data_IF_672731177763
#
_entry.id   IF_672731177763
#
_cell.length_a   1.000
_cell.length_b   1.000
_cell.length_c   1.000
_cell.angle_alpha   90.00
_cell.angle_beta   90.00
_cell.angle_gamma   90.00
#
_symmetry.space_group_name_H-M   'P 1'
#
loop_
_entity.id
_entity.type
_entity.pdbx_description
1 polymer ?
#
# COMPACT_ATOMS: atom_id res chain seq x y z
N UNK A 1 24.02 -3.25 -16.19
CA UNK A 1 22.43 -3.71 -15.87
C UNK A 1 21.39 -2.31 -15.74
N UNK A 2 21.83 -1.75 -14.42
CA UNK A 2 21.73 -0.38 -13.63
C UNK A 2 21.50 0.76 -14.95
N UNK A 3 22.05 1.13 -16.03
CA UNK A 3 21.88 2.26 -16.97
C UNK A 3 20.53 1.98 -18.01
N UNK A 4 20.17 0.41 -18.00
CA UNK A 4 19.05 0.22 -18.64
C UNK A 4 17.70 0.38 -17.30
N UNK A 5 18.13 0.04 -16.29
CA UNK A 5 16.69 0.31 -15.16
C UNK A 5 16.84 2.12 -15.07
N UNK A 6 17.36 2.83 -14.79
CA UNK A 6 17.69 4.35 -14.87
C UNK A 6 16.65 4.52 -15.99
N UNK A 7 17.52 4.18 -17.37
CA UNK A 7 16.50 4.69 -18.79
C UNK A 7 15.78 4.74 -18.68
N UNK A 8 14.70 3.25 -18.23
CA UNK A 8 13.04 2.81 -17.91
C UNK A 8 12.77 3.72 -17.05
N UNK A 9 13.35 4.14 -16.21
CA UNK A 9 12.90 5.02 -14.80
C UNK A 9 12.69 6.55 -15.35
N UNK A 10 13.69 7.04 -16.05
CA UNK A 10 13.32 8.01 -16.52
C UNK A 10 12.45 8.40 -17.79
N UNK A 11 12.42 7.22 -18.23
CA UNK A 11 11.00 7.73 -19.74
C UNK A 11 9.57 7.27 -18.59
N UNK A 12 9.86 6.45 -18.07
CA UNK A 12 7.81 6.38 -17.23
C UNK A 12 7.92 7.66 -16.17
N UNK A 13 8.65 8.52 -15.32
CA UNK A 13 8.93 9.56 -15.30
C UNK A 13 8.66 10.98 -15.88
N UNK A 14 9.06 11.02 -17.26
CA UNK A 14 8.66 11.81 -18.18
C UNK A 14 6.89 11.78 -18.47
N UNK A 15 6.44 10.58 -18.58
CA UNK A 15 5.26 9.90 -18.95
C UNK A 15 4.25 10.84 -17.89
N UNK A 16 4.75 10.58 -16.18
CA UNK A 16 4.16 10.38 -15.24
C UNK A 16 3.91 12.00 -15.02
N UNK A 17 4.45 12.99 -15.53
CA UNK A 17 4.68 14.07 -15.18
C UNK A 17 3.19 14.84 -16.14
N UNK A 18 2.62 14.51 -16.91
CA UNK A 18 1.82 15.03 -17.30
C UNK A 18 0.33 14.01 -16.78
N UNK A 19 0.32 13.34 -16.34
CA UNK A 19 -0.86 12.77 -15.66
C UNK A 19 -1.11 11.99 -14.55
N UNK A 20 0.02 13.01 -13.63
CA UNK A 20 0.28 12.69 -12.16
C UNK A 20 0.21 11.24 -11.18
N UNK A 21 0.35 10.60 -12.16
CA UNK A 21 0.55 8.88 -11.95
C UNK A 21 1.80 8.69 -12.50
N UNK A 22 2.62 7.79 -11.32
CA UNK A 22 3.83 7.47 -11.23
C UNK A 22 3.69 5.51 -11.08
N UNK A 23 3.79 5.25 -12.81
CA UNK A 23 4.27 3.87 -12.75
C UNK A 23 5.71 3.97 -13.12
N UNK A 24 6.00 2.90 -11.93
CA UNK A 24 7.54 2.37 -11.51
C UNK A 24 7.71 0.62 -11.47
N UNK A 25 6.30 -0.01 -11.52
CA UNK A 25 5.94 -1.58 -11.58
C UNK A 25 6.81 -2.28 -12.37
N UNK A 26 7.25 -3.25 -12.16
CA UNK A 26 8.11 -4.29 -12.87
C UNK A 26 9.57 -4.07 -13.20
N UNK A 27 10.19 -3.32 -12.52
CA UNK A 27 11.44 -2.32 -12.76
C UNK A 27 12.50 -3.34 -12.56
N UNK A 28 12.66 -3.90 -11.59
CA UNK A 28 14.06 -5.02 -10.61
C UNK A 28 14.48 -4.03 -9.97
N UNK A 29 13.59 -3.35 -9.56
CA UNK A 29 13.83 -1.93 -8.35
C UNK A 29 14.10 -2.52 -7.29
N UNK A 30 15.71 -2.20 -6.17
CA UNK A 30 15.92 -2.92 -4.92
C UNK A 30 15.73 -1.69 -3.96
N UNK A 31 15.86 -0.56 -4.69
CA UNK A 31 15.30 0.96 -3.98
C UNK A 31 14.25 1.64 -4.82
N UNK A 32 13.74 2.41 -4.61
CA UNK A 32 13.54 3.54 -5.45
C UNK A 32 14.65 4.76 -5.69
N UNK A 33 15.31 5.07 -6.91
CA UNK A 33 16.23 5.65 -7.90
C UNK A 33 16.24 6.98 -7.06
N UNK A 34 17.08 7.29 -6.85
CA UNK A 34 16.85 8.86 -6.57
C UNK A 34 17.02 10.11 -7.73
N UNK A 35 16.92 9.73 -8.96
CA UNK A 35 16.27 10.22 -10.38
C UNK A 35 15.10 10.30 -9.93
N UNK A 36 13.92 9.76 -9.51
CA UNK A 36 12.54 9.95 -8.84
C UNK A 36 12.51 11.40 -7.84
N UNK A 37 13.14 10.82 -7.03
CA UNK A 37 13.47 12.45 -6.38
C UNK A 37 13.55 13.59 -6.92
N UNK A 38 14.74 13.41 -7.55
CA UNK A 38 15.34 14.46 -8.49
C UNK A 38 14.53 15.43 -9.56
N UNK A 39 13.81 14.49 -10.53
CA UNK A 39 13.01 15.05 -11.31
C UNK A 39 11.69 15.24 -10.99
N UNK A 40 11.27 14.42 -9.88
CA UNK A 40 9.49 14.89 -9.63
C UNK A 40 9.54 15.92 -8.40
N UNK A 41 10.45 17.21 -8.63
CA UNK A 41 10.19 18.12 -7.82
C UNK A 41 9.11 18.90 -7.59
N UNK A 42 9.13 19.12 -8.93
CA UNK A 42 7.25 20.00 -9.03
C UNK A 42 6.24 19.35 -9.49
N UNK A 43 6.08 17.79 -9.47
CA UNK A 43 4.95 17.25 -9.51
C UNK A 43 4.58 16.54 -8.76
N UNK A 44 3.09 16.91 -8.57
CA UNK A 44 2.21 16.57 -7.64
C UNK A 44 1.81 14.69 -8.05
N UNK A 45 2.18 14.17 -7.25
CA UNK A 45 1.97 12.51 -7.31
C UNK A 45 0.15 12.21 -7.28
N UNK A 46 -0.37 11.84 -7.52
CA UNK A 46 -1.75 11.08 -7.25
C UNK A 46 -1.81 9.41 -6.91
N UNK A 47 -1.10 9.22 -8.25
CA UNK A 47 -1.01 7.73 -8.17
C UNK A 47 0.25 7.28 -7.95
N UNK A 48 0.60 6.42 -7.55
CA UNK A 48 1.98 5.79 -7.77
C UNK A 48 1.97 4.01 -7.41
N UNK A 49 2.53 3.34 -8.60
CA UNK A 49 2.69 2.13 -8.28
C UNK A 49 4.32 1.83 -8.72
N UNK A 50 4.43 0.76 -7.85
CA UNK A 50 6.01 -0.05 -7.04
C UNK A 50 5.65 -1.14 -7.47
N UNK A 51 4.76 -1.78 -7.63
CA UNK A 51 4.60 -3.06 -8.05
C UNK A 51 5.77 -3.87 -8.43
N UNK A 52 5.46 -5.84 -8.10
CA UNK A 52 6.21 -6.23 -8.62
C UNK A 52 8.10 -6.06 -8.84
N UNK A 53 8.75 -5.41 -7.50
CA UNK A 53 9.89 -4.91 -7.99
C UNK A 53 10.39 -5.59 -6.62
N UNK A 54 11.40 -5.75 -6.33
CA UNK A 54 12.67 -5.90 -5.43
C UNK A 54 12.96 -5.07 -4.07
N UNK A 55 12.15 -4.41 -3.88
CA UNK A 55 11.78 -3.16 -2.38
C UNK A 55 12.13 -4.19 -1.36
N UNK A 56 12.86 -3.49 -0.41
CA UNK A 56 13.04 -4.41 0.87
C UNK A 56 12.31 -3.30 1.72
N UNK A 57 12.67 -2.18 1.19
CA UNK A 57 11.57 -1.32 2.37
C UNK A 57 11.55 0.28 1.55
N UNK A 58 10.74 0.80 1.81
CA UNK A 58 9.84 2.12 1.51
C UNK A 58 10.87 3.06 2.03
N UNK A 59 11.69 3.76 1.34
CA UNK A 59 12.80 4.85 2.34
C UNK A 59 11.66 5.71 2.65
N UNK A 60 12.11 6.40 4.09
CA UNK A 60 11.41 7.22 4.89
C UNK A 60 11.32 8.74 4.11
N UNK A 61 11.88 9.46 3.10
CA UNK A 61 12.12 10.61 2.48
C UNK A 61 10.90 10.04 1.70
N UNK A 62 10.45 9.01 1.02
CA UNK A 62 9.51 8.69 -0.54
C UNK A 62 8.22 9.36 0.36
N UNK A 63 7.41 8.85 1.33
CA UNK A 63 5.89 10.22 1.79
C UNK A 63 6.39 10.94 2.25
N UNK A 64 7.57 11.67 2.83
CA UNK A 64 7.92 13.22 2.82
C UNK A 64 7.95 13.69 1.35
N UNK A 65 7.87 13.07 0.38
CA UNK A 65 8.00 14.10 -0.82
C UNK A 65 7.05 13.87 -1.36
N UNK A 66 6.23 12.40 -1.63
CA UNK A 66 4.71 12.46 -2.53
C UNK A 66 3.49 12.47 -1.05
N UNK A 67 3.17 14.00 -0.55
CA UNK A 67 2.37 13.99 0.41
C UNK A 67 0.41 13.27 -0.14
N UNK A 68 0.74 13.94 -1.56
CA UNK A 68 -0.33 14.24 -2.29
C UNK A 68 -0.99 13.28 -2.83
N UNK A 69 0.06 11.60 -2.35
CA UNK A 69 -0.29 10.79 -3.34
C UNK A 69 -1.53 9.53 -2.22
N UNK A 70 -2.93 9.43 -3.24
CA UNK A 70 -4.25 9.13 -3.18
C UNK A 70 -3.99 7.24 -3.34
N UNK A 71 -3.07 6.71 -3.98
CA UNK A 71 -3.32 5.50 -4.31
C UNK A 71 -1.92 4.81 -4.56
N UNK A 72 -1.43 4.16 -3.81
CA UNK A 72 -0.04 3.57 -3.54
C UNK A 72 -0.23 1.93 -3.67
N UNK A 73 0.27 1.55 -4.84
CA UNK A 73 0.72 0.08 -5.08
C UNK A 73 2.29 -0.58 -4.68
N UNK A 74 2.54 -0.76 -3.61
CA UNK A 74 3.53 -1.75 -3.42
C UNK A 74 3.76 -3.33 -3.07
N UNK A 75 2.29 -4.00 -3.97
CA UNK A 75 2.00 -5.07 -4.02
C UNK A 75 3.72 -5.73 -4.60
N UNK A 76 3.66 -7.06 -4.66
CA UNK A 76 4.88 -8.26 -5.47
C UNK A 76 5.80 -7.57 -4.90
N UNK A 77 6.64 -7.51 -3.30
CA UNK A 77 7.55 -6.56 -3.58
C UNK A 77 8.49 -7.99 -2.23
N UNK A 78 9.33 -7.00 -1.34
CA UNK A 78 9.64 -7.73 -0.44
C UNK A 78 10.35 -7.11 0.86
N UNK A 79 8.75 -6.02 1.22
CA UNK A 79 8.92 -5.42 2.12
C UNK A 79 8.74 -6.10 3.33
N UNK A 80 9.29 -5.46 4.22
CA UNK A 80 9.07 -6.26 5.99
C UNK A 80 8.21 -5.17 6.77
N UNK A 81 8.52 -4.19 6.49
CA UNK A 81 7.58 -2.86 7.11
C UNK A 81 7.33 -1.99 5.81
N UNK A 82 5.95 -0.62 6.80
CA UNK A 82 6.19 0.27 5.90
C UNK A 82 6.92 1.53 7.03
N UNK A 83 7.26 2.31 6.48
CA UNK A 83 7.86 3.45 7.45
C UNK A 83 7.18 4.33 8.20
N UNK A 84 7.13 4.74 9.53
CA UNK A 84 6.03 5.92 10.30
C UNK A 84 6.05 7.53 9.38
N UNK A 85 7.11 8.02 8.57
CA UNK A 85 6.48 8.82 7.53
C UNK A 85 5.34 8.11 6.84
N UNK A 86 4.86 7.60 6.53
CA UNK A 86 3.54 7.46 6.12
C UNK A 86 2.75 8.10 6.13
N UNK A 87 2.25 8.55 7.24
CA UNK A 87 1.33 9.61 8.04
C UNK A 87 1.11 11.18 7.30
N UNK A 88 2.45 10.82 6.38
CA UNK A 88 2.72 12.05 5.92
C UNK A 88 1.68 12.34 4.33
N UNK A 89 1.65 11.00 3.87
CA UNK A 89 0.42 10.71 2.60
C UNK A 89 -1.26 10.76 3.20
N UNK A 90 -1.65 12.13 4.09
CA UNK A 90 -2.85 12.01 4.64
C UNK A 90 -3.84 12.04 3.59
N UNK A 91 -3.83 11.89 2.13
CA UNK A 91 -5.09 11.71 1.34
C UNK A 91 -4.40 10.43 0.78
N UNK A 92 -4.05 9.34 1.21
CA UNK A 92 -3.91 7.73 0.93
C UNK A 92 -5.65 7.24 1.46
N UNK A 93 -5.90 6.95 0.20
CA UNK A 93 -7.27 6.30 0.08
C UNK A 93 -7.20 4.23 -0.19
N UNK A 94 -6.42 4.36 -1.31
CA UNK A 94 -6.10 2.74 -1.34
C UNK A 94 -4.30 2.64 -1.22
N UNK A 95 -3.82 1.43 -0.58
CA UNK A 95 -2.74 1.27 -0.28
C UNK A 95 -2.70 -0.29 -0.50
N UNK A 96 -1.86 -0.52 -1.54
CA UNK A 96 -2.14 -2.31 -1.38
C UNK A 96 -0.52 -2.65 -1.10
N UNK A 97 -0.27 -3.62 -0.24
CA UNK A 97 1.14 -4.12 0.16
C UNK A 97 1.13 -5.87 -0.01
N UNK A 98 0.25 -5.92 -0.87
CA UNK A 98 0.07 -7.55 -1.16
C UNK A 98 1.71 -8.24 -1.84
N UNK A 99 1.17 -9.41 -1.15
CA UNK A 99 2.66 -10.20 -1.94
C UNK A 99 4.08 -9.99 -1.52
N UNK A 100 4.10 -9.24 0.01
CA UNK A 100 4.99 -9.58 0.58
C UNK A 100 5.42 -10.32 1.75
N UNK A 101 6.44 -9.34 2.61
CA UNK A 101 6.79 -10.43 4.17
C UNK A 101 6.69 -9.09 4.98
N UNK A 102 5.73 -8.55 5.22
CA UNK A 102 5.01 -7.98 6.19
C UNK A 102 4.33 -8.67 7.25
N UNK A 103 5.21 -8.63 8.84
CA UNK A 103 4.85 -9.67 10.17
C UNK A 103 3.96 -8.79 10.82
N UNK A 104 3.54 -7.61 10.42
CA UNK A 104 2.93 -6.74 11.42
C UNK A 104 2.81 -5.35 10.51
N UNK A 105 1.64 -4.89 11.00
CA UNK A 105 1.58 -3.74 10.48
C UNK A 105 1.90 -2.52 11.59
N UNK A 106 2.89 -1.45 10.56
CA UNK A 106 3.23 -0.49 11.95
C UNK A 106 1.97 0.23 12.27
N UNK A 107 1.70 0.62 13.38
CA UNK A 107 1.27 2.04 14.05
C UNK A 107 0.11 2.79 12.92
N UNK A 108 1.59 3.63 12.18
CA UNK A 108 1.11 4.71 11.10
C UNK A 108 -0.42 4.26 10.07
N UNK A 109 -0.26 2.59 9.56
CA UNK A 109 -1.39 2.40 8.84
C UNK A 109 -2.94 2.47 9.38
N UNK A 110 -3.02 2.46 10.88
CA UNK A 110 -3.86 2.70 11.40
C UNK A 110 -4.32 3.85 11.56
N UNK A 111 -3.43 5.29 11.52
CA UNK A 111 -3.73 6.57 11.51
C UNK A 111 -4.07 7.13 10.07
N UNK A 112 -3.79 6.55 9.21
CA UNK A 112 -4.01 7.29 7.65
C UNK A 112 -6.24 6.90 7.40
N UNK A 113 -6.18 8.24 7.88
CA UNK A 113 -8.24 8.51 8.33
C UNK A 113 -8.81 8.41 6.86
N UNK A 114 -8.03 8.65 6.13
CA UNK A 114 -8.64 8.62 4.52
C UNK A 114 -8.71 7.08 3.38
N UNK A 115 -7.89 6.16 4.15
CA UNK A 115 -7.28 4.67 3.73
C UNK A 115 -9.15 4.20 3.54
N UNK A 116 -9.13 3.88 2.36
CA UNK A 116 -10.48 3.22 2.31
C UNK A 116 -10.31 1.68 1.75
N UNK A 117 -9.22 1.34 1.15
CA UNK A 117 -9.04 0.02 0.59
C UNK A 117 -7.17 -0.52 1.39
N UNK A 118 -7.01 -1.62 2.23
CA UNK A 118 -5.93 -1.79 1.93
C UNK A 118 -5.67 -3.55 1.81
N UNK A 119 -5.35 -3.66 0.98
CA UNK A 119 -5.20 -5.05 0.82
C UNK A 119 -2.98 -5.61 1.22
N UNK A 120 -3.61 -6.22 2.07
CA UNK A 120 -2.18 -6.85 2.70
C UNK A 120 -2.44 -8.67 2.53
N UNK A 121 -2.80 -8.90 1.33
CA UNK A 121 -2.57 -10.09 1.56
C UNK A 121 -1.41 -10.35 1.02
N UNK A 122 -1.29 -12.16 0.82
CA UNK A 122 -0.33 -12.87 1.11
C UNK A 122 0.73 -12.78 1.27
N UNK A 123 0.82 -11.86 2.90
CA UNK A 123 1.89 -11.55 3.53
C UNK A 123 2.77 -12.64 4.49
N UNK A 124 3.10 -11.88 5.72
CA UNK A 124 3.08 -13.13 6.91
C UNK A 124 3.00 -12.32 8.25
N UNK A 125 1.39 -12.10 8.11
CA UNK A 125 0.82 -11.13 8.94
C UNK A 125 0.46 -12.24 10.27
N UNK A 126 1.03 -12.11 11.42
CA UNK A 126 0.81 -12.88 12.60
C UNK A 126 0.15 -12.31 13.23
N UNK A 127 0.29 -10.74 13.49
CA UNK A 127 -0.66 -9.82 14.46
C UNK A 127 -1.58 -8.76 14.08
N UNK A 128 -2.28 -8.01 14.24
CA UNK A 128 -3.11 -6.85 14.15
C UNK A 128 -3.76 -6.58 15.53
N UNK A 129 -3.74 -5.26 15.00
CA UNK A 129 -4.45 -4.32 15.90
C UNK A 129 -6.05 -4.27 15.61
N UNK A 130 -7.07 -4.73 16.11
CA UNK A 130 -8.17 -5.19 15.64
C UNK A 130 -8.92 -3.48 16.54
N UNK A 131 -8.58 -3.81 18.03
CA UNK A 131 -9.37 -2.17 18.20
C UNK A 131 -8.85 -0.97 17.02
N UNK A 132 -7.77 -0.47 17.92
CA UNK A 132 -7.05 0.41 16.21
C UNK A 132 -8.33 0.18 14.99
N UNK A 133 -8.34 -0.86 14.16
CA UNK A 133 -8.32 -1.07 12.95
C UNK A 133 -10.14 -0.99 13.07
N UNK A 134 -10.60 -0.99 13.98
CA UNK A 134 -12.35 -0.93 14.31
C UNK A 134 -12.57 0.43 14.07
N UNK A 135 -11.32 1.77 14.85
CA UNK A 135 -11.22 2.90 14.66
C UNK A 135 -11.20 3.70 13.19
N UNK A 136 -11.09 3.12 12.13
CA UNK A 136 -10.64 3.37 10.71
C UNK A 136 -12.10 3.70 10.61
N UNK A 137 -12.31 4.84 10.48
CA UNK A 137 -13.54 5.23 9.97
C UNK A 137 -14.10 5.40 8.33
N UNK A 138 -12.93 5.47 7.38
CA UNK A 138 -13.10 5.52 6.27
C UNK A 138 -12.78 4.15 5.46
N UNK A 139 -12.11 3.46 6.65
CA UNK A 139 -12.01 2.08 5.76
C UNK A 139 -13.51 0.97 5.14
N UNK A 140 -13.20 0.95 4.24
CA UNK A 140 -14.84 0.02 3.79
C UNK A 140 -14.17 -1.72 3.55
N UNK A 141 -12.78 -1.67 2.97
CA UNK A 141 -12.28 -3.22 2.46
C UNK A 141 -11.03 -3.32 2.89
N UNK A 142 -10.59 -4.88 3.76
CA UNK A 142 -9.14 -5.17 4.02
C UNK A 142 -9.07 -6.69 3.83
N UNK A 143 -8.18 -6.72 3.09
CA UNK A 143 -7.81 -8.26 2.30
C UNK A 143 -6.61 -8.44 3.11
N UNK A 144 -6.63 -9.71 3.93
CA UNK A 144 -5.45 -10.39 4.54
C UNK A 144 -5.48 -11.79 4.65
N UNK A 145 -6.30 -12.12 3.17
CA UNK A 145 -5.96 -13.61 2.94
C UNK A 145 -4.68 -13.76 2.59
N UNK A 146 -4.35 -15.12 3.02
CA UNK A 146 -3.05 -15.76 2.52
C UNK A 146 -1.99 -15.50 3.53
N UNK A 147 -2.54 -15.30 5.04
CA UNK A 147 -1.93 -14.80 6.00
C UNK A 147 -1.82 -15.77 6.89
N UNK A 148 -0.78 -15.73 7.81
CA UNK A 148 -0.59 -17.12 8.77
C UNK A 148 -1.06 -16.41 10.33
N UNK A 149 -2.61 -15.74 9.61
CA UNK A 149 -3.09 -15.37 11.04
C UNK A 149 -3.78 -16.67 12.35
N UNK A 150 -3.42 -16.20 13.59
CA UNK A 150 -4.11 -17.29 14.39
C UNK A 150 -5.46 -17.00 14.13
N UNK A 151 -6.19 -18.18 14.86
CA UNK A 151 -7.59 -18.54 14.59
C UNK A 151 -8.44 -17.54 15.63
N UNK A 152 -8.06 -16.94 16.51
CA UNK A 152 -8.57 -16.25 17.48
C UNK A 152 -8.80 -14.80 17.07
N UNK A 153 -7.87 -14.36 16.11
CA UNK A 153 -7.74 -12.86 15.58
C UNK A 153 -8.73 -13.38 14.44
N UNK A 154 -8.64 -14.24 13.68
CA UNK A 154 -9.46 -14.32 12.15
C UNK A 154 -11.00 -14.21 13.20
N UNK A 155 -11.65 -14.93 13.73
CA UNK A 155 -12.74 -14.53 14.50
C UNK A 155 -13.06 -12.84 14.58
N UNK A 156 -12.16 -12.43 15.70
CA UNK A 156 -12.63 -11.35 16.22
C UNK A 156 -12.28 -10.36 15.06
N UNK A 157 -11.59 -10.47 14.07
CA UNK A 157 -11.86 -9.90 12.31
C UNK A 157 -13.37 -10.05 11.86
N UNK A 158 -13.65 -11.14 12.02
CA UNK A 158 -15.02 -11.69 11.06
C UNK A 158 -16.30 -11.16 12.19
N UNK A 159 -15.88 -10.87 13.21
CA UNK A 159 -17.04 -10.09 13.81
C UNK A 159 -17.30 -8.51 13.44
N UNK A 160 -16.02 -7.99 12.86
CA UNK A 160 -15.93 -6.48 12.65
C UNK A 160 -17.42 -6.03 11.07
N UNK A 161 -18.31 -5.38 11.38
CA UNK A 161 -19.35 -5.12 10.69
C UNK A 161 -19.29 -3.97 9.81
N UNK A 162 -18.27 -2.99 10.35
CA UNK A 162 -18.13 -1.62 9.83
C UNK A 162 -17.56 -1.49 8.62
N UNK A 163 -16.52 -2.60 7.77
CA UNK A 163 -16.02 -2.72 6.50
C UNK A 163 -15.86 -4.23 6.56
N UNK A 164 -15.72 -4.78 5.00
CA UNK A 164 -15.46 -6.24 4.98
C UNK A 164 -13.84 -6.45 5.08
N UNK A 165 -13.59 -7.43 5.46
CA UNK A 165 -12.99 -8.12 5.49
C UNK A 165 -12.39 -9.80 4.70
N UNK A 166 -11.53 -9.31 4.18
CA UNK A 166 -10.96 -10.60 2.91
C UNK A 166 -10.49 -11.46 4.09
N UNK A 167 -10.38 -12.90 4.31
CA UNK A 167 -9.85 -13.74 5.04
C UNK A 167 -9.36 -15.14 4.29
N UNK A 168 -10.11 -15.18 3.07
CA UNK A 168 -9.62 -17.12 2.30
C UNK A 168 -10.71 -17.16 2.39
N UNK A 169 -11.05 -18.54 1.82
CA UNK A 169 -12.26 -19.21 0.86
C UNK A 169 -13.54 -19.91 1.77
N UNK A 170 -13.75 -19.21 2.50
CA UNK A 170 -14.75 -19.40 3.58
C UNK A 170 -15.19 -18.44 4.02
N UNK A 171 -15.87 -17.19 3.26
CA UNK A 171 -17.63 -16.83 2.86
C UNK A 171 -17.34 -15.47 1.72
N UNK A 172 -17.95 -15.29 1.14
CA UNK A 172 -18.71 -14.49 0.88
C UNK A 172 -20.10 -13.81 1.50
N UNK A 173 -20.12 -12.44 1.30
CA UNK A 173 -21.32 -11.61 2.07
C UNK A 173 -21.20 -10.48 2.29
N UNK A 174 -20.84 -9.27 1.97
CA UNK A 174 -21.75 -8.00 2.11
C UNK A 174 -20.67 -6.71 2.13
N UNK A 175 -19.96 -6.24 0.99
CA UNK A 175 -20.34 -5.04 0.43
C UNK A 175 -20.83 -5.07 -0.84
N UNK A 176 -21.76 -4.54 -1.29
CA UNK A 176 -22.21 -3.92 -2.54
C UNK A 176 -21.18 -2.62 -2.64
N UNK A 177 -20.54 -2.37 -2.95
CA UNK A 177 -19.82 -1.19 -3.29
C UNK A 177 -20.69 -0.60 -4.19
N UNK A 178 -21.84 0.50 -3.97
CA UNK A 178 -22.23 1.49 -4.13
C UNK A 178 -21.54 2.29 -4.65
N UNK A 179 -20.94 2.13 -6.11
CA UNK A 179 -20.50 3.32 -7.06
C UNK A 179 -21.07 4.82 -6.66
N UNK A 180 -20.54 5.66 -5.72
CA UNK A 180 -20.87 6.79 -5.74
C UNK A 180 -20.15 7.93 -6.86
N UNK A 181 -20.86 8.02 -7.81
CA UNK A 181 -20.68 9.31 -8.72
C UNK A 181 -20.75 10.39 -8.08
#
# INVERSE_FOLDING_TARGET
MAGRIVAKVVNRIRDAKEKEELDLSKCDLIQVPDAVYLMMKSVTLRICDLSGNLLQKLPSKFPVRFPDITELDLGENKLTTLPDELRKIENLKVLNVSGNRIQVLPHVVYELNKLRALDAKNNVLTELDVTKLKRMLSLTEIDLQDNPLPEQLSTELLEIKVFTVLLGDSDPVGAQLEEVE
#
